data_IF_062529244103
#
_entry.id   IF_062529244103
#
_cell.length_a   1.000
_cell.length_b   1.000
_cell.length_c   1.000
_cell.angle_alpha   90.00
_cell.angle_beta   90.00
_cell.angle_gamma   90.00
#
_symmetry.space_group_name_H-M   'P 1'
#
loop_
_entity.id
_entity.type
_entity.pdbx_description
1 polymer ?
#
# COMPACT_ATOMS: atom_id res chain seq x y z
N UNK A 1 -16.56 -26.76 -9.80
CA UNK A 1 -14.82 -26.91 -9.74
C UNK A 1 -14.41 -27.79 -10.70
N UNK A 2 -13.95 -26.78 -11.41
CA UNK A 2 -13.06 -27.42 -12.70
C UNK A 2 -11.56 -27.31 -12.18
N UNK A 3 -11.27 -28.39 -12.68
CA UNK A 3 -10.15 -29.16 -12.13
C UNK A 3 -8.91 -28.30 -13.21
N UNK A 4 -9.24 -27.52 -13.52
CA UNK A 4 -8.50 -26.83 -14.62
C UNK A 4 -7.63 -25.72 -13.87
N UNK A 5 -8.51 -24.70 -13.09
CA UNK A 5 -8.00 -23.97 -12.17
C UNK A 5 -6.79 -24.25 -10.84
N UNK A 6 -7.48 -25.55 -10.65
CA UNK A 6 -6.30 -26.18 -9.74
C UNK A 6 -4.74 -26.41 -9.76
N UNK A 7 -5.07 -27.28 -11.46
CA UNK A 7 -4.02 -27.79 -12.38
C UNK A 7 -3.09 -26.52 -12.48
N UNK A 8 -3.37 -25.87 -13.05
CA UNK A 8 -2.59 -24.20 -13.67
C UNK A 8 -2.37 -23.48 -12.06
N UNK A 9 -2.79 -23.10 -11.31
CA UNK A 9 -2.37 -22.80 -9.85
C UNK A 9 -1.15 -23.55 -9.16
N UNK A 10 -1.93 -24.83 -9.46
CA UNK A 10 -0.47 -25.94 -8.62
C UNK A 10 0.79 -25.85 -9.46
N UNK A 11 0.91 -25.76 -10.79
CA UNK A 11 1.99 -25.71 -11.49
C UNK A 11 2.75 -24.04 -11.25
N UNK A 12 1.91 -22.36 -10.82
CA UNK A 12 2.25 -21.62 -10.80
C UNK A 12 2.70 -21.56 -9.12
N UNK A 13 2.37 -22.36 -8.43
CA UNK A 13 3.04 -22.32 -6.79
C UNK A 13 4.37 -23.19 -6.91
N UNK A 14 4.78 -24.36 -7.58
CA UNK A 14 5.85 -24.89 -7.83
C UNK A 14 6.72 -23.76 -8.02
N UNK A 15 5.96 -22.83 -8.90
CA UNK A 15 7.54 -22.19 -9.56
C UNK A 15 7.86 -20.93 -8.43
N UNK A 16 7.04 -20.81 -8.14
CA UNK A 16 7.32 -19.68 -6.87
C UNK A 16 8.36 -20.11 -6.12
N UNK A 17 7.90 -21.69 -5.29
CA UNK A 17 8.67 -22.23 -4.40
C UNK A 17 9.94 -22.48 -4.86
N UNK A 18 9.86 -23.22 -6.19
CA UNK A 18 11.80 -23.36 -6.61
C UNK A 18 12.28 -21.91 -6.94
N UNK A 19 11.73 -20.94 -6.83
CA UNK A 19 12.42 -19.58 -7.24
C UNK A 19 12.49 -19.25 -5.58
N UNK A 20 11.65 -19.18 -4.80
CA UNK A 20 12.18 -18.93 -2.93
C UNK A 20 13.51 -19.95 -2.56
N UNK A 21 13.16 -21.19 -2.78
CA UNK A 21 14.47 -22.20 -2.57
C UNK A 21 15.90 -21.76 -3.23
N UNK A 22 15.37 -21.63 -4.58
CA UNK A 22 16.91 -21.09 -4.99
C UNK A 22 17.36 -20.04 -4.84
N UNK A 23 16.63 -18.76 -4.29
CA UNK A 23 17.11 -17.42 -3.75
C UNK A 23 17.89 -17.90 -2.33
N UNK A 24 17.30 -18.91 -1.71
CA UNK A 24 17.20 -18.90 -0.24
C UNK A 24 18.66 -20.00 -0.15
N UNK A 25 18.92 -20.82 -1.23
CA UNK A 25 20.05 -21.34 -1.58
C UNK A 25 21.31 -20.44 -1.99
N UNK A 26 21.09 -19.59 -2.43
CA UNK A 26 22.16 -18.87 -3.37
C UNK A 26 23.42 -17.79 -2.72
N UNK A 27 24.43 -18.89 -3.29
CA UNK A 27 25.39 -17.95 -2.40
C UNK A 27 26.56 -16.82 -2.90
N UNK A 28 26.14 -16.50 -3.73
CA UNK A 28 26.77 -15.84 -4.77
C UNK A 28 25.47 -15.20 -5.90
N UNK A 29 26.18 -13.70 -6.29
CA UNK A 29 25.53 -13.28 -7.64
C UNK A 29 25.11 -14.02 -8.76
N UNK A 30 25.87 -14.75 -9.22
CA UNK A 30 25.50 -15.82 -10.37
C UNK A 30 24.57 -16.43 -10.26
N UNK A 31 24.49 -16.93 -8.83
CA UNK A 31 23.32 -18.15 -8.58
C UNK A 31 21.53 -17.00 -8.55
N UNK A 32 22.03 -15.90 -7.41
CA UNK A 32 20.88 -15.08 -7.50
C UNK A 32 20.14 -14.74 -8.93
N UNK A 33 21.25 -14.21 -9.74
CA UNK A 33 20.74 -13.91 -11.26
C UNK A 33 20.05 -15.09 -11.93
N UNK A 34 20.62 -15.87 -11.78
CA UNK A 34 20.55 -17.78 -12.34
C UNK A 34 18.80 -17.94 -11.82
N UNK A 35 18.46 -17.66 -10.64
CA UNK A 35 17.45 -17.77 -10.22
C UNK A 35 16.10 -16.74 -10.55
N UNK A 36 16.69 -15.36 -10.92
CA UNK A 36 15.34 -14.44 -11.22
C UNK A 36 15.30 -15.10 -12.92
N UNK A 37 16.35 -14.82 -13.68
CA UNK A 37 16.37 -15.20 -15.11
C UNK A 37 15.20 -16.57 -15.04
N UNK A 38 15.58 -17.85 -14.25
CA UNK A 38 15.00 -18.74 -14.57
C UNK A 38 13.36 -18.77 -14.38
N UNK A 39 12.88 -18.31 -12.76
CA UNK A 39 12.12 -17.74 -12.66
C UNK A 39 11.03 -16.46 -13.67
N UNK A 40 11.99 -15.93 -14.10
CA UNK A 40 11.00 -14.98 -14.91
C UNK A 40 10.73 -15.65 -16.53
N UNK A 41 11.55 -16.62 -16.98
CA UNK A 41 11.22 -17.56 -18.13
C UNK A 41 9.92 -18.35 -17.70
N UNK A 42 9.98 -19.07 -16.57
CA UNK A 42 8.86 -20.05 -16.65
C UNK A 42 7.38 -19.45 -16.24
N UNK A 43 7.64 -18.51 -15.04
CA UNK A 43 6.53 -17.83 -15.05
C UNK A 43 5.71 -16.97 -16.68
N UNK A 44 6.55 -16.39 -17.13
CA UNK A 44 5.81 -16.08 -18.71
C UNK A 44 5.58 -17.35 -19.66
N UNK A 45 6.25 -18.50 -19.65
CA UNK A 45 5.88 -19.51 -20.31
C UNK A 45 4.45 -20.04 -19.97
N UNK A 46 4.01 -19.49 -18.76
CA UNK A 46 2.60 -19.73 -18.44
C UNK A 46 1.38 -19.18 -18.62
N UNK A 47 1.76 -17.66 -18.92
CA UNK A 47 0.96 -16.47 -19.12
C UNK A 47 -0.39 -16.70 -20.23
N UNK A 48 -0.08 -18.15 -21.10
CA UNK A 48 -1.33 -18.21 -21.91
C UNK A 48 -2.36 -19.10 -20.72
N UNK A 49 -1.64 -20.20 -20.27
CA UNK A 49 -2.30 -20.69 -19.06
C UNK A 49 -2.88 -19.94 -17.98
N UNK A 50 -2.35 -19.07 -17.67
CA UNK A 50 -2.94 -18.37 -16.44
C UNK A 50 -4.06 -17.51 -17.09
N UNK A 51 -4.13 -17.08 -18.19
CA UNK A 51 -4.67 -16.03 -19.33
C UNK A 51 -6.10 -17.10 -18.90
N UNK A 52 -5.33 -18.40 -19.30
CA UNK A 52 -7.02 -18.70 -19.79
C UNK A 52 -7.73 -19.30 -18.59
N UNK A 53 -7.36 -19.20 -17.59
CA UNK A 53 -8.21 -19.34 -15.73
C UNK A 53 -8.26 -18.00 -15.14
N UNK A 54 -7.68 -17.18 -15.61
CA UNK A 54 -7.89 -15.46 -15.21
C UNK A 54 -10.07 -15.77 -15.08
N UNK A 55 -10.86 -15.55 -15.51
CA UNK A 55 -11.99 -15.31 -14.90
C UNK A 55 -12.45 -16.36 -14.52
N UNK A 56 -12.51 -17.84 -14.47
CA UNK A 56 -12.77 -18.50 -13.15
C UNK A 56 -12.13 -18.62 -12.08
N UNK A 57 -11.02 -18.33 -12.31
CA UNK A 57 -10.01 -18.20 -10.71
C UNK A 57 -10.38 -17.08 -10.33
N UNK A 58 -10.73 -15.58 -10.75
CA UNK A 58 -11.96 -14.11 -10.50
C UNK A 58 -12.68 -14.66 -9.45
N UNK A 59 -13.75 -15.13 -10.73
CA UNK A 59 -14.78 -15.59 -10.15
C UNK A 59 -15.01 -16.67 -8.72
N UNK A 60 -13.94 -17.52 -8.49
CA UNK A 60 -14.48 -18.60 -7.44
C UNK A 60 -13.54 -17.60 -6.29
N UNK A 61 -12.71 -16.93 -6.26
CA UNK A 61 -12.38 -16.36 -5.11
C UNK A 61 -12.90 -15.05 -4.72
N UNK A 62 -13.86 -14.79 -5.51
CA UNK A 62 -14.92 -13.34 -5.32
C UNK A 62 -16.07 -13.60 -4.87
N UNK A 63 -16.76 -15.13 -5.39
CA UNK A 63 -17.56 -15.75 -4.09
C UNK A 63 -17.62 -15.91 -3.31
N UNK A 64 -16.37 -16.34 -2.86
CA UNK A 64 -16.25 -17.37 -1.39
C UNK A 64 -16.21 -18.56 -2.01
N UNK A 65 -16.11 -19.38 -2.74
CA UNK A 65 -16.62 -20.59 -3.68
C UNK A 65 -15.03 -21.41 -3.65
N UNK A 66 -14.52 -20.82 -4.06
CA UNK A 66 -12.99 -21.85 -4.10
C UNK A 66 -12.50 -22.72 -3.04
N UNK A 67 -12.28 -23.73 -3.22
CA UNK A 67 -11.57 -24.76 -2.46
C UNK A 67 -10.90 -24.15 -1.60
N UNK A 68 -10.27 -24.60 -0.14
CA UNK A 68 -9.55 -24.36 1.15
C UNK A 68 -8.28 -24.92 0.50
N UNK A 69 -8.21 -25.70 -0.73
CA UNK A 69 -6.54 -25.66 -1.11
C UNK A 69 -6.21 -24.77 -2.18
N UNK A 70 -7.41 -24.40 -3.03
CA UNK A 70 -6.85 -23.57 -3.94
C UNK A 70 -6.69 -21.87 -3.18
N UNK A 71 -7.64 -22.01 -1.71
CA UNK A 71 -6.94 -20.62 -1.11
C UNK A 71 -5.23 -20.64 -0.58
N UNK A 72 -5.40 -21.67 0.32
CA UNK A 72 -4.11 -21.86 0.86
C UNK A 72 -3.05 -21.81 -0.33
N UNK A 73 -2.97 -22.49 -1.15
CA UNK A 73 -2.16 -22.37 -2.69
C UNK A 73 -2.11 -20.94 -3.38
N UNK A 74 -2.74 -20.29 -3.28
CA UNK A 74 -2.53 -19.11 -3.34
C UNK A 74 -2.17 -18.13 -2.34
N UNK A 75 -2.14 -18.36 -1.32
CA UNK A 75 -1.09 -17.59 -0.08
C UNK A 75 0.03 -18.41 -0.04
N UNK A 76 0.25 -19.15 0.01
CA UNK A 76 1.50 -19.68 0.03
C UNK A 76 2.49 -19.25 -1.15
N UNK A 77 1.60 -19.08 -2.25
CA UNK A 77 2.15 -18.74 -4.12
C UNK A 77 2.75 -17.56 -3.43
N UNK A 78 2.09 -16.18 -3.04
CA UNK A 78 2.24 -15.01 -2.56
C UNK A 78 3.12 -15.04 -1.68
N UNK A 79 3.25 -15.63 -0.38
CA UNK A 79 4.12 -15.63 0.59
C UNK A 79 5.51 -16.31 0.15
N UNK A 80 5.71 -16.97 -1.31
CA UNK A 80 7.12 -17.72 -1.90
C UNK A 80 7.90 -15.91 -2.68
N UNK A 81 6.50 -15.28 -3.28
CA UNK A 81 7.29 -14.32 -4.37
C UNK A 81 7.34 -13.09 -3.44
N UNK A 82 6.73 -13.21 -2.08
CA UNK A 82 6.75 -11.88 -1.44
C UNK A 82 7.83 -12.38 -0.13
N UNK A 83 7.05 -12.71 1.60
CA UNK A 83 7.64 -12.70 2.57
C UNK A 83 8.68 -13.49 2.76
N UNK A 84 9.22 -14.70 1.54
CA UNK A 84 10.24 -15.58 1.86
C UNK A 84 11.30 -14.78 1.01
N UNK A 85 11.51 -14.16 -0.09
CA UNK A 85 12.04 -13.65 -0.70
C UNK A 85 13.03 -12.26 0.05
N UNK A 86 11.44 -12.28 0.47
CA UNK A 86 12.09 -10.97 1.15
C UNK A 86 13.02 -10.86 2.68
N UNK A 87 13.24 -12.45 2.84
CA UNK A 87 14.41 -12.36 4.04
C UNK A 87 15.50 -12.46 3.52
N UNK A 88 15.94 -12.95 2.13
CA UNK A 88 16.97 -13.41 1.61
C UNK A 88 17.32 -11.94 0.67
N UNK A 89 17.13 -10.60 0.63
CA UNK A 89 17.68 -9.62 0.66
C UNK A 89 19.13 -8.76 1.12
N UNK A 90 18.83 -9.33 2.54
CA UNK A 90 20.17 -8.77 3.28
C UNK A 90 21.48 -9.29 2.83
N UNK A 91 21.49 -10.87 1.80
CA UNK A 91 22.56 -11.35 0.96
C UNK A 91 22.68 -11.04 -0.32
N UNK A 92 21.33 -10.07 -0.85
CA UNK A 92 21.74 -9.49 -2.37
C UNK A 92 21.93 -8.21 -2.29
N UNK A 93 21.88 -7.58 -1.52
CA UNK A 93 21.95 -6.22 -1.11
C UNK A 93 23.28 -5.43 -2.17
N UNK A 94 24.57 -6.38 -1.39
CA UNK A 94 25.83 -6.21 -2.08
C UNK A 94 26.27 -5.68 -3.44
N UNK A 95 25.31 -7.15 -4.16
CA UNK A 95 24.70 -6.74 -5.63
C UNK A 95 23.70 -6.03 -6.34
N UNK A 96 23.00 -5.07 -5.57
CA UNK A 96 21.80 -3.88 -6.30
C UNK A 96 22.30 -3.03 -7.09
N UNK A 97 24.27 -2.57 -7.21
CA UNK A 97 24.39 -1.81 -7.73
C UNK A 97 25.10 -2.22 -9.23
N UNK A 98 25.23 -3.83 -9.24
CA UNK A 98 25.37 -4.33 -10.73
C UNK A 98 24.53 -4.19 -11.70
N UNK A 99 24.98 -4.22 -12.75
CA UNK A 99 24.13 -3.50 -13.08
C UNK A 99 23.58 -4.83 -14.03
N UNK A 100 24.07 -6.30 -14.26
CA UNK A 100 23.70 -7.36 -14.56
C UNK A 100 22.66 -7.78 -13.52
N UNK A 101 22.76 -8.11 -12.45
CA UNK A 101 21.63 -8.25 -11.32
C UNK A 101 20.33 -7.68 -11.41
N UNK A 102 20.57 -6.14 -11.68
CA UNK A 102 19.70 -4.97 -11.71
C UNK A 102 18.64 -5.30 -13.09
N UNK A 103 18.97 -5.68 -14.14
CA UNK A 103 18.88 -5.74 -15.31
C UNK A 103 17.65 -7.50 -14.85
N UNK A 104 18.47 -8.20 -14.61
CA UNK A 104 17.76 -9.69 -14.04
C UNK A 104 16.24 -9.06 -13.28
N UNK A 105 16.98 -8.77 -11.88
CA UNK A 105 15.47 -8.03 -11.13
C UNK A 105 14.61 -7.21 -12.05
N UNK A 106 14.81 -6.27 -12.65
CA UNK A 106 14.20 -5.79 -13.70
C UNK A 106 13.33 -6.46 -14.64
N UNK A 107 13.85 -7.65 -15.04
CA UNK A 107 12.97 -8.74 -15.83
C UNK A 107 11.67 -9.39 -15.36
N UNK A 108 12.07 -10.00 -14.04
CA UNK A 108 11.39 -10.68 -13.49
C UNK A 108 10.57 -9.84 -12.89
N UNK A 109 10.64 -8.97 -12.40
CA UNK A 109 9.47 -7.69 -11.75
C UNK A 109 8.81 -7.51 -13.17
N UNK A 110 8.99 -7.39 -14.42
CA UNK A 110 8.04 -7.02 -15.26
C UNK A 110 6.92 -8.22 -15.34
N UNK A 111 7.61 -9.46 -15.25
CA UNK A 111 6.85 -10.50 -15.83
C UNK A 111 6.22 -10.63 -14.28
N UNK A 112 6.56 -10.86 -13.03
CA UNK A 112 5.72 -10.82 -12.08
C UNK A 112 4.20 -10.03 -12.13
N UNK A 113 5.07 -8.50 -12.27
CA UNK A 113 3.95 -7.53 -12.52
C UNK A 113 2.75 -7.61 -14.06
N UNK A 114 3.38 -8.12 -15.02
CA UNK A 114 2.82 -8.63 -15.72
C UNK A 114 1.89 -9.68 -16.08
N UNK A 115 1.67 -10.80 -14.75
CA UNK A 115 0.92 -11.73 -14.81
C UNK A 115 -0.71 -12.12 -14.55
N UNK A 116 -0.98 -12.59 -15.91
CA UNK A 116 -2.59 -11.90 -16.24
C UNK A 116 -3.35 -12.28 -15.14
N UNK A 117 -3.27 -13.43 -14.00
CA UNK A 117 -4.09 -13.36 -12.97
C UNK A 117 -3.74 -12.21 -12.11
N UNK A 118 -3.42 -10.69 -12.44
CA UNK A 118 -3.78 -9.59 -11.77
C UNK A 118 -4.33 -8.37 -13.13
N UNK A 119 -4.30 -9.04 -14.56
CA UNK A 119 -5.17 -7.62 -15.11
C UNK A 119 -6.72 -8.42 -15.05
N UNK A 120 -7.07 -9.27 -14.61
CA UNK A 120 -8.72 -9.67 -14.27
C UNK A 120 -8.94 -8.83 -13.31
N UNK A 121 -8.38 -9.06 -11.88
CA UNK A 121 -8.37 -8.20 -10.63
C UNK A 121 -8.39 -6.54 -10.67
N UNK A 122 -7.87 -6.30 -11.60
CA UNK A 122 -7.70 -4.57 -11.91
C UNK A 122 -9.13 -4.12 -12.33
N UNK A 123 -10.01 -4.55 -12.79
CA UNK A 123 -11.11 -3.73 -13.54
C UNK A 123 -12.26 -4.27 -13.18
N UNK A 124 -12.37 -4.78 -11.24
CA UNK A 124 -13.21 -4.69 -10.81
C UNK A 124 -13.11 -4.62 -9.06
N UNK A 125 -13.94 -3.31 -8.75
CA UNK A 125 -13.53 -2.14 -7.75
C UNK A 125 -13.63 -3.32 -6.44
N UNK A 126 -12.61 -3.02 -5.78
CA UNK A 126 -12.70 -3.21 -4.31
C UNK A 126 -12.46 -4.01 -3.48
N UNK A 127 -12.57 -5.48 -3.91
CA UNK A 127 -12.85 -6.89 -3.44
C UNK A 127 -11.64 -7.24 -3.50
N UNK A 128 -10.52 -7.02 -4.69
CA UNK A 128 -9.07 -7.75 -4.80
C UNK A 128 -8.08 -7.26 -3.98
N UNK A 129 -8.17 -6.81 -2.86
CA UNK A 129 -7.37 -6.44 -1.94
C UNK A 129 -6.52 -7.05 -1.34
N UNK A 130 -6.51 -8.55 -0.71
CA UNK A 130 -6.12 -9.49 -0.34
C UNK A 130 -5.01 -10.36 -1.45
N UNK A 131 -5.64 -10.52 -2.52
CA UNK A 131 -4.66 -11.26 -3.72
C UNK A 131 -3.81 -10.31 -4.46
N UNK A 132 -4.45 -8.97 -4.33
CA UNK A 132 -3.68 -7.67 -5.00
C UNK A 132 -2.65 -7.26 -4.00
N UNK A 133 -3.05 -6.84 -2.63
CA UNK A 133 -1.97 -6.73 -1.76
C UNK A 133 -0.74 -7.91 -1.44
N UNK A 134 -0.92 -9.33 -1.41
CA UNK A 134 -0.22 -9.88 -1.49
C UNK A 134 1.10 -10.75 -2.48
N UNK A 135 0.49 -9.87 -3.68
CA UNK A 135 1.08 -9.67 -5.06
C UNK A 135 1.90 -8.69 -4.99
N UNK A 136 1.16 -7.10 -5.20
CA UNK A 136 1.35 -5.94 -5.65
C UNK A 136 2.24 -5.22 -4.17
N UNK A 137 1.71 -5.69 -3.00
CA UNK A 137 2.41 -4.94 -1.56
C UNK A 137 4.25 -5.59 -1.63
N UNK A 138 4.06 -6.67 -2.10
CA UNK A 138 5.46 -7.23 -2.49
C UNK A 138 6.33 -6.69 -2.89
N UNK A 139 5.66 -6.14 -4.23
CA UNK A 139 6.68 -5.82 -5.22
C UNK A 139 6.35 -4.38 -4.95
N UNK A 140 5.64 -3.45 -4.91
CA UNK A 140 5.95 -2.08 -4.11
C UNK A 140 7.27 -2.15 -2.77
N UNK A 141 6.55 -3.35 -2.09
CA UNK A 141 7.54 -3.48 -0.72
C UNK A 141 8.96 -3.60 -0.96
N UNK A 142 9.14 -4.13 -1.97
CA UNK A 142 10.74 -4.63 -2.81
C UNK A 142 11.15 -2.87 -3.07
N UNK A 143 10.50 -1.93 -3.94
CA UNK A 143 11.37 -0.98 -4.10
C UNK A 143 10.96 -0.05 -3.09
N UNK A 144 10.64 -0.12 -1.99
CA UNK A 144 10.41 0.83 -1.24
C UNK A 144 12.01 -0.18 0.03
N UNK A 145 11.67 -1.02 -0.42
CA UNK A 145 12.91 -1.68 1.31
C UNK A 145 14.18 -1.10 0.50
N UNK A 146 14.39 -1.28 -0.99
CA UNK A 146 15.11 -1.26 -1.96
C UNK A 146 15.90 0.64 -1.72
N UNK A 147 14.91 1.34 -1.84
CA UNK A 147 15.72 3.19 -1.92
C UNK A 147 15.75 3.19 -0.16
N UNK A 148 14.89 2.33 0.66
CA UNK A 148 14.87 2.56 2.32
C UNK A 148 16.57 2.14 2.81
N UNK A 149 17.31 0.96 2.10
CA UNK A 149 18.40 0.54 2.43
C UNK A 149 19.18 1.14 2.40
N UNK A 150 19.46 2.18 0.72
CA UNK A 150 20.50 2.36 0.26
C UNK A 150 20.16 4.10 0.01
N UNK A 151 19.09 4.90 0.66
CA UNK A 151 18.70 5.97 0.90
C UNK A 151 18.87 6.42 2.46
N UNK A 152 20.13 7.37 3.43
CA UNK A 152 20.01 8.08 3.98
C UNK A 152 18.73 8.85 3.78
N UNK A 153 17.79 8.95 4.94
CA UNK A 153 16.80 9.94 4.89
C UNK A 153 17.24 10.94 5.02
N UNK A 154 17.13 11.75 4.37
CA UNK A 154 18.03 13.44 4.30
C UNK A 154 16.84 14.39 6.09
N UNK A 155 17.63 14.96 6.66
CA UNK A 155 17.75 14.76 8.18
C UNK A 155 16.54 16.43 8.01
N UNK A 156 16.67 16.86 6.83
CA UNK A 156 15.98 18.01 6.58
C UNK A 156 14.20 17.96 6.29
N UNK A 157 14.30 16.81 5.37
CA UNK A 157 13.26 16.15 4.90
C UNK A 157 12.27 15.35 6.12
N UNK A 158 13.38 15.05 7.42
CA UNK A 158 12.52 14.29 8.63
C UNK A 158 12.33 15.73 9.44
N UNK A 159 12.64 16.56 9.51
CA UNK A 159 12.43 17.80 10.59
C UNK A 159 11.34 18.45 9.96
N UNK A 160 10.92 18.66 8.41
CA UNK A 160 10.21 18.79 7.81
C UNK A 160 8.84 18.22 8.03
N UNK A 161 9.07 16.60 7.69
CA UNK A 161 7.52 15.68 8.04
C UNK A 161 7.12 16.37 9.45
N UNK A 162 8.28 16.17 10.24
CA UNK A 162 7.98 16.65 11.54
C UNK A 162 7.09 17.84 12.16
N UNK A 163 7.44 19.05 11.20
CA UNK A 163 6.94 19.98 11.64
C UNK A 163 5.20 20.11 10.41
N UNK A 164 5.01 19.06 9.58
CA UNK A 164 3.89 19.32 8.82
C UNK A 164 3.33 18.70 9.49
N UNK A 165 3.59 17.39 9.98
CA UNK A 165 2.51 16.43 11.18
C UNK A 165 1.86 17.05 12.46
N UNK A 166 2.92 17.87 13.45
CA UNK A 166 2.91 19.09 14.45
C UNK A 166 1.90 19.80 13.79
N UNK A 167 1.96 20.28 13.00
CA UNK A 167 0.86 21.45 12.18
C UNK A 167 -0.06 21.07 11.92
N UNK A 168 -0.42 19.86 11.40
CA UNK A 168 -1.58 19.11 10.95
C UNK A 168 -2.58 19.05 12.30
N UNK A 169 -1.62 18.23 13.07
CA UNK A 169 -2.33 17.93 14.59
C UNK A 169 -2.86 19.52 15.59
N UNK A 170 -2.27 20.35 15.39
CA UNK A 170 -2.64 21.43 15.33
C UNK A 170 -3.90 22.01 15.53
N UNK A 171 -4.13 21.85 13.29
CA UNK A 171 -5.27 22.30 13.19
C UNK A 171 -6.29 21.56 13.30
N UNK A 172 -5.83 20.37 13.18
CA UNK A 172 -7.30 19.54 13.46
C UNK A 172 -7.54 19.33 14.92
N UNK A 173 -7.22 20.01 15.82
CA UNK A 173 -6.92 20.26 17.32
C UNK A 173 -8.21 21.71 17.08
N UNK A 174 -7.84 22.94 16.36
CA UNK A 174 -8.19 23.92 16.55
C UNK A 174 -9.41 23.76 15.68
N UNK A 175 -9.78 23.01 14.63
CA UNK A 175 -11.04 22.34 14.01
C UNK A 175 -11.90 21.92 14.75
N UNK A 176 -11.55 20.70 15.54
CA UNK A 176 -12.70 20.15 16.82
C UNK A 176 -12.83 21.11 17.60
N UNK A 177 -12.52 21.37 18.36
CA UNK A 177 -12.97 22.96 19.28
C UNK A 177 -13.33 24.45 18.48
N UNK A 178 -13.43 24.89 17.16
CA UNK A 178 -14.46 25.31 16.63
C UNK A 178 -15.63 24.85 16.15
N UNK A 179 -15.91 23.70 15.38
CA UNK A 179 -16.94 22.71 15.32
C UNK A 179 -17.93 22.37 16.64
N UNK A 180 -17.25 22.13 17.97
CA UNK A 180 -18.04 22.07 19.21
C UNK A 180 -18.62 23.61 19.23
N UNK A 181 -17.37 24.43 19.60
CA UNK A 181 -18.62 25.58 19.66
C UNK A 181 -19.30 26.37 18.55
N UNK A 182 -19.46 25.66 17.22
CA UNK A 182 -20.78 25.64 16.69
C UNK A 182 -22.16 25.90 16.65
N UNK A 183 -22.40 27.04 17.25
CA UNK A 183 -23.89 26.60 17.55
C UNK A 183 -25.36 26.88 16.46
N UNK A 184 -24.50 27.23 15.07
CA UNK A 184 -25.12 27.95 13.64
C UNK A 184 -24.42 27.15 13.22
N UNK A 185 -25.67 26.39 11.81
CA UNK A 185 -25.18 26.75 10.30
C UNK A 185 -23.76 26.99 9.94
N UNK A 186 -23.75 28.62 10.18
CA UNK A 186 -22.63 29.48 9.85
C UNK A 186 -21.58 29.18 10.38
N UNK A 187 -21.79 29.13 11.65
CA UNK A 187 -20.12 28.77 12.28
C UNK A 187 -19.69 27.61 12.32
N UNK A 188 -20.84 26.66 11.61
CA UNK A 188 -20.06 25.16 11.59
C UNK A 188 -19.46 25.24 10.09
N UNK A 189 -20.25 25.70 8.59
CA UNK A 189 -19.43 26.34 7.38
C UNK A 189 -18.32 26.46 8.00
N UNK A 190 -18.09 27.83 8.91
CA UNK A 190 -17.14 28.77 8.40
C UNK A 190 -15.81 27.29 8.91
N UNK A 191 -16.07 26.67 10.18
CA UNK A 191 -14.79 26.22 11.09
C UNK A 191 -14.36 24.88 9.72
N UNK A 192 -15.26 23.88 8.92
CA UNK A 192 -15.09 23.67 7.99
C UNK A 192 -14.27 23.94 7.34
N UNK A 193 -14.76 24.96 6.37
CA UNK A 193 -14.16 25.97 4.84
C UNK A 193 -12.72 26.84 5.61
N UNK A 194 -12.39 26.90 6.79
CA UNK A 194 -11.09 27.25 7.64
C UNK A 194 -10.27 26.45 7.59
N UNK A 195 -10.84 24.79 7.71
CA UNK A 195 -9.59 23.84 8.21
C UNK A 195 -9.68 23.47 6.45
N UNK A 196 -10.30 23.21 5.54
CA UNK A 196 -10.13 23.26 4.45
C UNK A 196 -8.94 23.95 3.54
N UNK A 197 -9.04 25.21 3.95
CA UNK A 197 -8.18 25.96 3.79
C UNK A 197 -6.90 26.08 3.94
N UNK A 198 -6.92 25.77 5.06
CA UNK A 198 -5.28 26.11 6.10
C UNK A 198 -5.03 24.39 5.97
N UNK A 199 -4.97 23.01 5.15
CA UNK A 199 -5.24 22.03 4.64
C UNK A 199 -4.75 22.29 3.72
N UNK A 200 -5.67 22.88 2.43
CA UNK A 200 -4.85 22.86 1.11
C UNK A 200 -3.43 23.52 0.73
N UNK A 201 -2.77 24.78 2.28
CA UNK A 201 -1.51 25.01 2.07
C UNK A 201 -0.42 24.21 2.26
N UNK A 202 -1.20 23.35 2.97
CA UNK A 202 -0.15 21.73 3.92
C UNK A 202 0.07 21.03 2.91
N UNK A 203 -1.15 20.64 1.74
CA UNK A 203 -0.57 19.43 0.73
C UNK A 203 0.87 19.74 0.14
N UNK A 204 1.24 20.94 -0.29
CA UNK A 204 2.16 20.82 -1.08
C UNK A 204 3.54 20.54 -0.29
N UNK A 205 3.50 20.71 1.10
CA UNK A 205 5.01 20.43 2.06
C UNK A 205 4.94 19.01 2.17
N UNK A 206 3.47 18.69 2.28
CA UNK A 206 2.63 17.40 2.67
C UNK A 206 3.60 16.21 1.57
N UNK A 207 3.36 16.83 0.41
CA UNK A 207 3.76 15.90 -1.12
C UNK A 207 4.80 15.85 -1.21
N UNK A 208 6.17 16.78 -0.73
CA UNK A 208 7.66 17.20 -0.72
C UNK A 208 8.25 15.87 0.24
N UNK A 209 7.28 15.49 1.49
CA UNK A 209 8.00 14.40 2.66
C UNK A 209 7.51 13.64 2.30
N UNK A 210 6.22 13.15 1.64
CA UNK A 210 5.21 11.96 1.23
C UNK A 210 6.15 10.34 1.03
N UNK A 211 7.19 10.88 -0.36
CA UNK A 211 8.13 9.66 -0.21
C UNK A 211 9.11 9.23 1.23
N UNK A 212 9.62 10.52 2.04
CA UNK A 212 10.13 10.09 2.88
C UNK A 212 9.13 9.76 4.01
N UNK A 213 7.89 9.62 4.38
CA UNK A 213 6.96 9.10 5.21
C UNK A 213 6.79 7.95 4.69
N UNK A 214 6.72 7.15 3.56
CA UNK A 214 6.53 6.38 3.16
C UNK A 214 8.06 4.91 3.23
N UNK A 215 9.34 5.82 3.04
CA UNK A 215 9.99 5.46 3.31
C UNK A 215 10.56 5.07 4.86
N UNK A 216 9.95 5.54 5.80
CA UNK A 216 10.07 5.63 7.58
C UNK A 216 9.67 4.51 7.82
N UNK A 217 8.22 4.51 7.44
CA UNK A 217 7.23 3.52 7.87
C UNK A 217 7.73 2.04 7.44
N UNK A 218 8.18 1.48 5.75
CA UNK A 218 8.44 0.84 5.63
C UNK A 218 9.78 0.57 6.53
N UNK A 219 10.91 0.97 7.21
CA UNK A 219 11.53 0.78 7.97
C UNK A 219 11.16 0.53 9.50
N UNK A 220 10.21 0.99 9.58
CA UNK A 220 9.91 0.79 10.92
C UNK A 220 10.61 1.70 11.95
N UNK A 221 10.88 3.30 11.21
CA UNK A 221 11.90 3.85 11.70
C UNK A 221 11.48 5.42 11.70
N UNK A 222 9.94 5.89 11.56
CA UNK A 222 9.23 6.62 11.74
C UNK A 222 9.81 7.88 13.41
N UNK A 223 9.72 8.62 12.86
CA UNK A 223 10.20 9.53 14.29
C UNK A 223 8.96 9.20 15.74
N UNK A 224 9.56 9.35 16.81
CA UNK A 224 8.52 9.42 17.67
C UNK A 224 7.44 10.08 18.21
N UNK A 225 8.39 11.45 17.65
CA UNK A 225 7.58 13.16 17.13
C UNK A 225 6.28 12.62 16.00
N UNK A 226 6.62 11.85 15.29
CA UNK A 226 5.58 11.61 13.72
C UNK A 226 4.35 10.51 14.23
N UNK A 227 4.81 9.67 15.26
CA UNK A 227 4.27 9.05 15.35
C UNK A 227 2.76 9.28 16.28
N UNK A 228 3.94 9.86 17.21
CA UNK A 228 2.61 10.48 18.69
C UNK A 228 1.80 11.81 17.70
N UNK A 229 2.20 12.57 16.59
CA UNK A 229 0.93 13.44 15.89
C UNK A 229 0.08 12.43 15.41
N UNK A 230 0.42 11.51 14.68
CA UNK A 230 -0.50 10.59 13.94
C UNK A 230 -1.71 9.86 14.67
N UNK A 231 -1.27 9.53 15.91
CA UNK A 231 -2.22 8.30 16.98
C UNK A 231 -3.33 10.06 17.47
N UNK A 232 -2.14 10.96 17.84
CA UNK A 232 -3.32 12.57 17.94
C UNK A 232 -4.19 12.68 17.39
N UNK A 233 -3.71 12.77 15.73
CA UNK A 233 -4.69 13.14 15.00
C UNK A 233 -5.40 12.09 14.63
N UNK A 234 -5.33 10.84 14.67
CA UNK A 234 -6.42 9.30 14.68
C UNK A 234 -7.60 9.98 15.52
N UNK A 235 -7.08 9.93 16.49
CA UNK A 235 -7.82 10.10 18.16
C UNK A 235 -8.82 11.54 17.91
N UNK A 236 -8.58 12.84 17.21
CA UNK A 236 -9.09 13.90 17.46
C UNK A 236 -10.19 14.31 16.27
N UNK A 237 -9.61 13.61 15.26
CA UNK A 237 -10.42 13.37 13.93
C UNK A 237 -11.01 12.57 13.47
N UNK A 238 -10.54 11.33 14.10
CA UNK A 238 -12.17 9.94 14.35
C UNK A 238 -12.44 9.92 15.44
N UNK A 239 -11.89 9.67 16.86
CA UNK A 239 -12.62 9.49 17.92
C UNK A 239 -13.24 10.49 18.27
N UNK A 240 -12.93 11.81 18.92
CA UNK A 240 -13.03 13.09 19.56
C UNK A 240 -14.14 13.90 18.54
N UNK A 241 -14.07 14.13 17.06
CA UNK A 241 -14.59 14.57 16.29
C UNK A 241 -16.19 13.98 16.12
N UNK A 242 -16.12 12.16 16.23
CA UNK A 242 -17.28 12.00 15.64
C UNK A 242 -18.12 11.64 16.90
N UNK A 243 -17.97 12.13 18.57
CA UNK A 243 -18.63 12.31 19.35
C UNK A 243 -19.45 13.76 19.53
N UNK A 244 -18.31 14.64 18.93
CA UNK A 244 -19.08 16.68 18.79
C UNK A 244 -19.43 16.28 17.62
N UNK A 245 -19.61 15.61 16.72
CA UNK A 245 -20.81 15.23 15.60
C UNK A 245 -21.95 15.00 15.68
N UNK A 246 -22.26 13.63 16.62
CA UNK A 246 -23.35 13.33 17.19
C UNK A 246 -24.28 14.11 18.17
N UNK A 247 -24.00 15.10 18.90
CA UNK A 247 -24.12 16.08 19.88
C UNK A 247 -24.73 17.19 18.32
N UNK A 248 -24.87 17.51 17.29
CA UNK A 248 -24.67 18.23 15.92
C UNK A 248 -25.23 17.84 15.20
N UNK A 249 -26.26 16.61 15.48
CA UNK A 249 -27.33 16.26 14.55
C UNK A 249 -27.89 17.18 13.45
N UNK A 250 -28.61 18.25 14.46
CA UNK A 250 -29.84 19.16 13.83
C UNK A 250 -28.82 20.54 12.83
N UNK A 251 -27.36 20.21 12.94
CA UNK A 251 -27.10 21.08 12.28
C UNK A 251 -26.31 20.49 11.02
N UNK A 252 -26.51 18.75 11.26
CA UNK A 252 -25.86 18.01 10.04
C UNK A 252 -26.84 17.39 9.23
N UNK A 253 -28.00 18.18 9.48
CA UNK A 253 -29.47 17.83 8.51
C UNK A 253 -29.40 18.93 7.58
N UNK A 254 -29.00 19.88 7.86
CA UNK A 254 -28.43 21.30 7.32
C UNK A 254 -28.01 20.65 5.35
N UNK A 255 -28.50 21.38 4.19
CA UNK A 255 -27.77 21.15 3.22
C UNK A 255 -26.38 21.98 3.18
N UNK A 256 -26.63 23.27 3.61
CA UNK A 256 -24.90 24.27 3.61
C UNK A 256 -23.85 22.92 4.19
N UNK A 257 -24.56 22.42 5.44
CA UNK A 257 -23.14 22.06 6.17
C UNK A 257 -22.96 20.46 5.76
N UNK A 258 -24.08 19.90 4.75
CA UNK A 258 -23.72 18.63 3.96
C UNK A 258 -22.58 19.22 3.18
N UNK A 259 -23.18 19.95 2.58
CA UNK A 259 -22.08 20.52 1.03
C UNK A 259 -20.91 20.78 1.54
N UNK A 260 -20.72 21.72 3.13
CA UNK A 260 -19.11 21.73 3.24
C UNK A 260 -18.39 20.55 4.02
N UNK A 261 -18.44 19.82 4.45
CA UNK A 261 -18.37 18.30 4.96
C UNK A 261 -18.12 17.63 3.63
N UNK A 262 -19.20 17.31 2.50
CA UNK A 262 -18.51 16.82 1.29
C UNK A 262 -17.39 17.10 0.97
N UNK A 263 -17.17 18.74 0.63
CA UNK A 263 -15.87 19.20 0.46
C UNK A 263 -14.65 18.86 1.08
N UNK A 264 -14.88 18.60 2.38
CA UNK A 264 -13.50 18.34 3.70
C UNK A 264 -13.50 17.34 3.22
N UNK A 265 -14.37 15.74 2.64
CA UNK A 265 -14.35 14.92 2.72
C UNK A 265 -13.04 14.68 1.06
N UNK A 266 -13.82 15.33 0.48
CA UNK A 266 -12.69 15.25 -1.03
C UNK A 266 -12.07 16.13 -0.71
N UNK A 267 -11.44 16.58 0.20
CA UNK A 267 -10.00 16.96 0.29
C UNK A 267 -9.34 16.15 1.16
N UNK A 268 -9.74 15.43 2.05
CA UNK A 268 -9.19 14.38 2.79
C UNK A 268 -8.59 13.02 1.57
N UNK A 269 -9.57 12.93 1.10
CA UNK A 269 -9.27 12.17 -0.10
C UNK A 269 -8.07 12.51 -0.89
N UNK A 270 -7.59 13.15 -0.99
CA UNK A 270 -6.55 14.30 -1.40
C UNK A 270 -4.99 14.19 -1.02
N UNK A 271 -5.15 13.86 0.19
CA UNK A 271 -3.87 14.02 1.18
C UNK A 271 -2.65 12.86 1.03
N UNK A 272 -1.81 13.36 0.56
CA UNK A 272 -0.43 12.03 0.40
C UNK A 272 -0.28 11.15 1.22
N UNK A 273 -0.99 11.39 2.34
CA UNK A 273 -0.70 9.86 3.04
C UNK A 273 -2.12 9.95 4.28
#
# INVERSE_FOLDING_TARGET
MSANVEKVMTRHHEIAERYALAMENAEDKSACIAAMNACAKEVKAQYADLESISSEYTELMTLGTASEELKEMVEHTGKCFGSRIAAVYPKMAMFLSDEDFRKAHTELDIVLSGNPLFGGAMEQDGTFDEVAKSFAHSVNSMAEKLNAEVSEADDSKISELEAVFTEFDSLAKRYKAAVEKADTTKKFVKANDLFVEAVRKLIPRMKDVADTMRLLSAKRAVPESVAEAGKSLRNTLGKELKEVLQDKRDLMADMKVKKSVEKLGKLLETLPF
#
